data_IF_207259770357
#
_entry.id   IF_207259770357
#
_cell.length_a   1.000
_cell.length_b   1.000
_cell.length_c   1.000
_cell.angle_alpha   90.00
_cell.angle_beta   90.00
_cell.angle_gamma   90.00
#
_symmetry.space_group_name_H-M   'P 1'
#
loop_
_entity.id
_entity.type
_entity.pdbx_description
1 polymer ?
#
# COMPACT_ATOMS: atom_id res chain seq x y z
N UNK A 1 -6.62 17.94 -10.86
CA UNK A 1 -7.80 18.87 -9.80
C UNK A 1 -5.88 19.46 -8.75
N UNK A 2 -6.95 21.23 -8.21
CA UNK A 2 -5.66 21.81 -7.88
C UNK A 2 -5.60 21.11 -6.72
N UNK A 3 -4.45 21.99 -5.74
CA UNK A 3 -4.68 21.67 -4.37
C UNK A 3 -5.43 22.38 -3.27
N UNK A 4 -6.34 23.66 -3.71
CA UNK A 4 -7.81 23.99 -3.64
C UNK A 4 -8.44 22.98 -3.45
N UNK A 5 -9.07 22.78 -4.68
CA UNK A 5 -9.82 21.98 -5.27
C UNK A 5 -9.98 20.04 -4.38
N UNK A 6 -8.81 19.93 -4.11
CA UNK A 6 -8.34 18.60 -2.90
C UNK A 6 -8.81 19.23 -1.64
N UNK A 7 -7.78 20.32 -0.99
CA UNK A 7 -8.38 20.44 0.17
C UNK A 7 -10.02 20.81 0.61
N UNK A 8 -10.59 21.22 -0.52
CA UNK A 8 -11.92 21.89 -0.51
C UNK A 8 -12.91 20.16 -0.03
N UNK A 9 -12.50 19.39 -1.00
CA UNK A 9 -13.42 17.88 -1.59
C UNK A 9 -13.06 16.86 -0.59
N UNK A 10 -11.57 17.06 0.62
CA UNK A 10 -11.18 16.43 1.30
C UNK A 10 -11.58 17.05 2.71
N UNK A 11 -12.32 18.30 2.97
CA UNK A 11 -12.38 18.89 4.32
C UNK A 11 -11.37 19.12 4.86
N UNK A 12 -10.02 19.20 4.44
CA UNK A 12 -8.82 19.73 4.81
C UNK A 12 -8.26 21.26 4.78
N UNK A 13 -7.46 21.89 5.23
CA UNK A 13 -6.57 23.14 5.10
C UNK A 13 -5.93 23.30 3.87
N UNK A 14 -6.07 24.06 2.87
CA UNK A 14 -4.84 24.24 1.92
C UNK A 14 -3.60 24.02 2.72
N UNK A 15 -3.33 24.25 3.46
CA UNK A 15 -1.77 24.42 4.60
C UNK A 15 -1.81 23.17 4.64
N UNK A 16 -2.38 22.08 4.95
CA UNK A 16 -2.25 20.84 5.48
C UNK A 16 -1.81 20.12 4.08
N UNK A 17 -2.69 20.22 3.00
CA UNK A 17 -1.98 19.20 1.66
C UNK A 17 -0.77 19.64 1.33
N UNK A 18 -0.39 21.19 1.10
CA UNK A 18 0.76 21.57 0.85
C UNK A 18 2.07 21.28 1.54
N UNK A 19 1.80 21.22 3.26
CA UNK A 19 2.66 20.68 3.59
C UNK A 19 3.03 19.44 3.41
N UNK A 20 2.03 18.46 3.11
CA UNK A 20 2.39 17.10 2.96
C UNK A 20 3.13 16.84 1.71
N UNK A 21 2.90 17.52 0.69
CA UNK A 21 3.29 17.26 -0.48
C UNK A 21 4.61 17.92 -0.36
N UNK A 22 4.99 18.91 0.43
CA UNK A 22 7.02 19.19 -0.07
C UNK A 22 7.41 18.26 0.75
N UNK A 23 6.70 17.09 1.50
CA UNK A 23 7.40 16.68 3.24
C UNK A 23 7.87 17.28 4.03
N UNK A 24 7.13 18.23 4.39
CA UNK A 24 7.35 19.14 5.47
C UNK A 24 6.46 18.70 6.60
N UNK A 25 5.66 18.20 6.42
CA UNK A 25 4.61 17.55 7.65
C UNK A 25 4.81 15.76 6.63
N UNK A 26 5.15 15.45 8.06
CA UNK A 26 5.35 13.65 7.38
C UNK A 26 4.60 12.83 8.67
N UNK A 27 3.76 13.59 9.31
CA UNK A 27 2.63 12.24 10.29
C UNK A 27 1.17 13.37 10.11
N UNK A 28 0.19 12.56 9.86
CA UNK A 28 -0.93 12.76 9.21
C UNK A 28 -2.09 11.91 10.49
N UNK A 29 -3.13 12.51 11.07
CA UNK A 29 -4.08 11.27 11.44
C UNK A 29 -4.71 10.37 10.22
N UNK A 30 -5.25 9.26 10.35
CA UNK A 30 -5.42 7.81 9.11
C UNK A 30 -7.01 8.82 8.74
N UNK A 31 -7.85 9.37 9.51
CA UNK A 31 -9.25 9.74 9.22
C UNK A 31 -8.83 10.83 7.93
N UNK A 32 -7.98 11.61 8.19
CA UNK A 32 -7.16 12.89 7.24
C UNK A 32 -6.65 12.50 5.75
N UNK A 33 -6.18 11.13 6.09
CA UNK A 33 -5.30 10.90 5.21
C UNK A 33 -6.41 10.05 4.24
N UNK A 34 -7.75 9.29 5.12
CA UNK A 34 -8.36 8.37 4.22
C UNK A 34 -9.34 9.67 3.68
N UNK A 35 -9.62 10.45 4.25
CA UNK A 35 -10.61 11.68 3.54
C UNK A 35 -9.34 12.63 2.51
N UNK A 36 -8.61 12.25 2.06
CA UNK A 36 -7.33 12.85 0.88
C UNK A 36 -7.47 11.42 0.20
N UNK A 37 -7.41 10.70 0.16
CA UNK A 37 -7.51 9.60 -0.77
C UNK A 37 -9.06 9.72 -1.24
N UNK A 38 -9.88 9.34 -0.76
CA UNK A 38 -11.05 9.59 -1.17
C UNK A 38 -11.68 10.56 -1.96
N UNK A 39 -10.82 11.71 -1.73
CA UNK A 39 -10.78 12.88 -2.62
C UNK A 39 -10.24 12.81 -3.88
N UNK A 40 -9.38 11.56 -3.60
CA UNK A 40 -8.69 11.36 -4.77
C UNK A 40 -9.14 10.47 -5.93
N UNK A 41 -10.73 10.03 -5.49
CA UNK A 41 -11.14 8.56 -5.44
C UNK A 41 -10.04 7.36 -5.69
N UNK A 42 -9.30 7.25 -4.75
CA UNK A 42 -8.33 5.93 -4.71
C UNK A 42 -8.96 5.46 -2.88
N UNK A 43 -8.28 4.09 -3.06
CA UNK A 43 -8.57 3.61 -1.65
C UNK A 43 -7.36 3.78 -0.65
N UNK A 44 -7.32 4.10 0.57
CA UNK A 44 -6.25 4.38 1.57
C UNK A 44 -5.38 3.46 1.16
N UNK A 45 -5.73 1.95 0.76
CA UNK A 45 -4.25 1.56 0.39
C UNK A 45 -3.32 1.59 -0.41
N UNK A 46 -4.00 2.89 -1.77
CA UNK A 46 -3.28 2.98 -2.88
C UNK A 46 -2.36 4.14 -2.45
N UNK A 47 -2.43 4.73 -1.50
CA UNK A 47 -1.02 5.74 -1.19
C UNK A 47 -0.13 4.85 -0.10
N UNK A 48 -0.33 4.21 -0.05
CA UNK A 48 0.83 2.51 0.60
C UNK A 48 1.82 2.14 -0.97
N UNK A 49 2.87 2.72 -0.85
CA UNK A 49 3.84 1.78 -2.08
C UNK A 49 3.51 0.66 -2.03
N UNK A 50 3.28 -0.35 -2.85
CA UNK A 50 3.80 -2.06 -2.50
C UNK A 50 5.41 -1.74 -2.80
N UNK A 51 5.99 -2.51 -2.13
CA UNK A 51 7.40 -2.89 -2.08
C UNK A 51 7.78 -2.52 -3.74
N UNK A 52 9.08 -2.18 -4.20
CA UNK A 52 9.56 -2.21 -5.17
C UNK A 52 10.68 -3.68 -5.01
N UNK A 53 9.84 -4.86 -6.41
CA UNK A 53 10.13 -6.25 -5.85
C UNK A 53 10.58 -6.72 -7.52
N UNK A 54 11.39 -7.06 -7.94
CA UNK A 54 11.73 -8.01 -8.87
C UNK A 54 10.84 -8.28 -9.76
N UNK A 55 10.82 -8.85 -11.30
CA UNK A 55 9.49 -9.84 -11.68
C UNK A 55 9.17 -11.27 -10.98
N UNK A 56 10.59 -11.91 -10.80
CA UNK A 56 9.97 -13.05 -10.20
C UNK A 56 9.23 -12.84 -8.82
N UNK A 57 10.21 -12.12 -7.88
CA UNK A 57 9.03 -11.98 -7.11
C UNK A 57 7.28 -11.70 -7.16
N UNK A 58 7.40 -10.55 -7.90
CA UNK A 58 5.79 -9.99 -8.47
C UNK A 58 4.99 -11.26 -8.88
N UNK A 59 5.71 -12.13 -9.47
CA UNK A 59 4.86 -13.16 -10.42
C UNK A 59 4.41 -14.15 -9.47
N UNK A 60 5.17 -14.41 -8.25
CA UNK A 60 4.81 -15.41 -6.75
C UNK A 60 3.67 -14.72 -6.70
N UNK A 61 3.97 -13.70 -5.64
CA UNK A 61 2.75 -12.67 -5.08
C UNK A 61 1.70 -12.74 -6.06
N UNK A 62 1.45 -12.61 -7.03
CA UNK A 62 0.37 -12.24 -8.28
C UNK A 62 -0.03 -13.71 -8.40
N UNK A 63 0.63 -14.79 -8.25
CA UNK A 63 0.22 -16.26 -8.28
C UNK A 63 -0.70 -16.36 -7.10
N UNK A 64 0.07 -16.38 -5.76
CA UNK A 64 -0.22 -16.69 -4.95
C UNK A 64 -1.60 -15.79 -4.55
N UNK A 65 -1.88 -14.77 -4.73
CA UNK A 65 -3.05 -13.67 -4.02
C UNK A 65 -4.06 -14.13 -4.94
N UNK A 66 -3.96 -15.09 -6.57
CA UNK A 66 -5.16 -15.56 -7.23
C UNK A 66 -5.69 -17.06 -6.41
N UNK A 67 -5.00 -17.73 -5.85
CA UNK A 67 -5.48 -18.63 -5.10
C UNK A 67 -6.37 -18.86 -4.13
N UNK A 68 -7.49 -19.67 -3.89
CA UNK A 68 -8.65 -19.63 -2.26
C UNK A 68 -7.76 -19.29 -1.57
N UNK A 69 -8.13 -19.24 -0.58
CA UNK A 69 -7.75 -18.66 0.71
C UNK A 69 -6.66 -20.40 1.44
N UNK A 70 -7.18 -21.25 1.54
CA UNK A 70 -7.06 -22.40 2.29
C UNK A 70 -5.53 -23.04 1.16
N UNK A 71 -6.04 -22.88 -0.19
CA UNK A 71 -4.59 -23.29 -1.15
C UNK A 71 -3.55 -22.29 -0.91
N UNK A 72 -3.79 -21.39 -0.90
CA UNK A 72 -2.93 -20.15 -1.07
C UNK A 72 -1.97 -20.37 0.19
N UNK A 73 -2.75 -20.62 1.31
CA UNK A 73 -1.99 -21.21 2.54
C UNK A 73 -1.40 -22.17 2.52
N UNK A 74 -1.61 -23.08 2.00
CA UNK A 74 -1.13 -24.59 1.71
C UNK A 74 0.34 -24.12 1.03
N UNK A 75 0.01 -23.99 -0.10
CA UNK A 75 1.33 -23.30 -1.17
C UNK A 75 2.14 -22.42 -0.31
N UNK A 76 2.13 -21.51 0.19
CA UNK A 76 3.01 -20.55 1.07
C UNK A 76 3.78 -21.73 2.26
N UNK A 77 3.26 -22.34 3.45
CA UNK A 77 4.13 -23.16 4.06
C UNK A 77 4.74 -24.24 3.13
N UNK A 78 4.43 -24.67 2.22
CA UNK A 78 5.47 -25.41 1.65
C UNK A 78 6.71 -24.79 1.07
N UNK A 79 6.74 -23.75 0.52
CA UNK A 79 7.81 -22.81 -0.04
C UNK A 79 8.82 -22.11 1.23
N UNK A 80 8.17 -21.98 2.45
CA UNK A 80 8.51 -21.67 3.31
C UNK A 80 9.55 -22.66 3.95
N UNK A 81 8.77 -24.04 3.67
CA UNK A 81 9.77 -25.42 4.28
C UNK A 81 10.72 -25.32 3.54
N UNK A 82 10.77 -25.15 2.31
CA UNK A 82 11.73 -25.02 1.17
C UNK A 82 13.11 -24.32 1.24
N UNK A 83 12.11 -23.09 1.69
CA UNK A 83 13.16 -22.03 2.18
C UNK A 83 14.64 -22.34 3.52
N UNK A 84 13.46 -22.48 4.82
CA UNK A 84 14.13 -23.22 5.41
C UNK A 84 15.37 -24.40 5.77
N UNK A 85 14.95 -25.21 4.82
CA UNK A 85 15.54 -26.41 4.90
C UNK A 85 17.39 -25.88 3.62
N UNK A 86 17.13 -24.52 3.42
CA UNK A 86 18.26 -24.29 2.17
C UNK A 86 18.89 -23.46 4.10
N UNK A 87 18.43 -23.08 4.36
CA UNK A 87 19.22 -22.60 6.01
C UNK A 87 20.06 -23.13 6.30
N UNK A 88 20.40 -24.47 7.05
CA UNK A 88 20.44 -25.81 8.35
C UNK A 88 21.58 -26.45 7.36
N UNK A 89 22.26 -26.16 6.00
CA UNK A 89 23.19 -27.01 5.71
C UNK A 89 24.07 -25.94 5.12
#
# INVERSE_FOLDING_TARGET
>A
MTVQQLAERADVSISLISKLERNILTTITLDKLESIATALNLDLSDLFGTPQVDEFTQSVISYLLALPKDERRELSEALLKIMNVKHDN
#
